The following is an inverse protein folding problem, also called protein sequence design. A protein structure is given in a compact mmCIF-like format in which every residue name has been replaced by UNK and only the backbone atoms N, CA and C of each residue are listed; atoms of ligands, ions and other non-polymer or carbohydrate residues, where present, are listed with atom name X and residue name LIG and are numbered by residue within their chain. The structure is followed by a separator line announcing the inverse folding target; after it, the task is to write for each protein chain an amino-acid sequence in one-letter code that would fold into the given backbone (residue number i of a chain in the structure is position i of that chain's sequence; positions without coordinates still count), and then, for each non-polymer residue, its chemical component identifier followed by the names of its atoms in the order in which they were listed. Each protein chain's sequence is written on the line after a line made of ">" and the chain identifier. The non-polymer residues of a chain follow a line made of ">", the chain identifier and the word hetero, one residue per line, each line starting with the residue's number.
data_IF_322694076015
#
_entry.id   IF_322694076015
#
_cell.length_a   1.000
_cell.length_b   1.000
_cell.length_c   1.000
_cell.angle_alpha   90.00
_cell.angle_beta   90.00
_cell.angle_gamma   90.00
#
_symmetry.space_group_name_H-M   'P 1'
#
loop_
_entity.id
_entity.type
_entity.pdbx_description
1 polymer ?
#
# COMPACT_ATOMS: atom_id res chain seq x y z
N UNK A 1 -16.76 -11.81 -15.30
CA UNK A 1 -16.72 -11.27 -14.12
C UNK A 1 -15.79 -9.90 -14.18
N UNK A 2 -16.01 -8.60 -13.54
CA UNK A 2 -14.39 -7.76 -13.43
C UNK A 2 -13.63 -8.24 -12.51
N UNK A 3 -12.12 -8.18 -12.72
CA UNK A 3 -11.74 -8.45 -11.75
C UNK A 3 -11.50 -7.74 -10.74
N UNK A 4 -11.08 -7.88 -9.20
CA UNK A 4 -11.90 -6.91 -7.83
C UNK A 4 -10.58 -6.92 -7.25
N UNK A 5 -9.82 -5.64 -6.92
CA UNK A 5 -8.55 -5.09 -5.76
C UNK A 5 -8.95 -4.73 -4.66
N UNK A 6 -8.36 -4.95 -3.67
CA UNK A 6 -7.92 -4.41 -2.39
C UNK A 6 -7.33 -3.94 -2.08
N UNK A 7 -7.33 -2.14 -1.76
CA UNK A 7 -6.49 -1.58 -1.72
C UNK A 7 -6.64 -1.11 0.18
N UNK A 8 -5.58 -1.48 0.85
CA UNK A 8 -5.65 -0.96 2.18
C UNK A 8 -5.52 0.30 2.50
N UNK A 9 -5.96 1.33 3.25
CA UNK A 9 -5.39 2.55 3.44
C UNK A 9 -6.09 3.84 2.46
N UNK A 10 -6.83 3.38 1.86
CA UNK A 10 -6.79 3.72 0.36
C UNK A 10 -8.30 5.40 0.14
N UNK A 11 -8.09 5.58 1.29
CA UNK A 11 -8.99 6.88 1.36
C UNK A 11 -7.99 8.17 0.51
N UNK A 12 -7.15 8.27 0.65
CA UNK A 12 -6.42 9.42 0.49
C UNK A 12 -4.55 9.11 0.09
N UNK A 13 -3.85 10.06 -0.62
CA UNK A 13 -2.60 9.39 -0.79
C UNK A 13 -2.70 8.27 -2.01
N UNK A 14 -1.07 7.49 -1.88
CA UNK A 14 -0.91 6.69 -3.23
C UNK A 14 -1.79 5.81 -2.95
N UNK A 15 -2.25 5.28 -2.10
CA UNK A 15 -3.66 4.13 -1.98
C UNK A 15 -5.19 5.00 -3.04
N UNK A 16 -5.17 6.66 -2.60
CA UNK A 16 -6.48 6.80 -3.52
C UNK A 16 -6.22 6.82 -5.01
N UNK A 17 -4.99 6.68 -5.27
CA UNK A 17 -4.32 7.23 -6.66
C UNK A 17 -3.79 5.55 -7.50
N UNK A 18 -3.86 4.53 -6.37
CA UNK A 18 -4.17 3.23 -6.83
C UNK A 18 -5.42 2.84 -6.97
N UNK A 19 -6.51 3.03 -6.67
CA UNK A 19 -7.81 2.80 -6.46
C UNK A 19 -8.14 3.49 -7.91
N UNK A 20 -7.96 4.76 -8.50
CA UNK A 20 -8.12 5.19 -9.73
C UNK A 20 -7.14 4.93 -11.01
N UNK A 21 -6.28 3.97 -10.38
CA UNK A 21 -4.94 3.44 -11.48
C UNK A 21 -6.31 2.01 -12.20
N UNK A 22 -6.15 1.24 -10.78
CA UNK A 22 -7.23 -0.04 -10.91
C UNK A 22 -8.70 0.47 -11.48
N UNK A 23 -9.39 1.31 -11.51
CA UNK A 23 -10.78 1.36 -11.70
C UNK A 23 -10.75 1.97 -12.91
N UNK A 24 -9.71 2.76 -13.97
CA UNK A 24 -9.68 3.11 -15.00
C UNK A 24 -9.34 2.25 -15.85
N UNK A 25 -9.07 0.79 -15.50
CA UNK A 25 -8.36 -0.49 -15.74
C UNK A 25 -9.74 -1.33 -15.82
N UNK A 26 -11.09 -1.04 -15.43
CA UNK A 26 -11.77 -1.73 -15.57
C UNK A 26 -12.36 -2.74 -13.71
N UNK A 27 -11.56 -2.30 -12.98
CA UNK A 27 -11.27 -3.71 -12.01
C UNK A 27 -12.81 -2.98 -11.15
N UNK A 28 -13.53 -3.80 -10.38
CA UNK A 28 -13.77 -3.29 -9.11
C UNK A 28 -12.98 -3.36 -8.28
N UNK A 29 -13.80 -1.81 -6.99
CA UNK A 29 -12.64 -1.58 -5.99
C UNK A 29 -13.02 -1.69 -4.68
N UNK A 30 -12.27 -2.31 -3.71
CA UNK A 30 -12.37 -2.14 -2.24
C UNK A 30 -11.57 -1.11 -1.86
N UNK A 31 -12.51 0.00 -1.33
CA UNK A 31 -11.37 0.91 -0.53
C UNK A 31 -11.69 0.65 1.17
N UNK A 32 -10.91 0.53 1.53
CA UNK A 32 -10.42 0.72 3.03
C UNK A 32 -9.70 1.88 3.74
N UNK A 33 -10.17 1.73 4.72
CA UNK A 33 -10.05 2.98 5.35
C UNK A 33 -10.23 2.74 6.86
N UNK A 34 -9.83 3.35 7.99
CA UNK A 34 -9.50 3.49 9.24
C UNK A 34 -10.66 4.43 9.73
N UNK A 35 -10.08 5.82 9.45
CA UNK A 35 -10.59 7.16 10.01
C UNK A 35 -11.17 7.99 8.88
N UNK A 36 -10.51 7.88 7.91
CA UNK A 36 -11.23 8.57 6.80
C UNK A 36 -12.08 8.63 5.89
N UNK A 37 -13.79 8.24 6.57
CA UNK A 37 -15.10 8.00 6.15
C UNK A 37 -15.18 8.63 4.93
N UNK A 38 -15.08 10.11 4.83
CA UNK A 38 -15.76 10.56 4.13
C UNK A 38 -14.71 10.96 2.63
N UNK A 39 -13.88 10.92 3.01
CA UNK A 39 -12.59 11.08 2.30
C UNK A 39 -13.35 9.38 1.14
N UNK A 40 -13.46 8.47 1.72
CA UNK A 40 -13.48 7.07 1.25
C UNK A 40 -14.53 6.86 0.32
N UNK A 41 -15.93 7.67 0.88
CA UNK A 41 -16.64 8.24 0.08
C UNK A 41 -17.21 8.73 -0.70
N UNK A 42 -16.71 9.88 -0.71
CA UNK A 42 -16.07 10.49 -2.10
C UNK A 42 -15.28 10.48 -2.87
N UNK A 43 -14.23 9.20 -2.81
CA UNK A 43 -13.61 8.43 -3.78
C UNK A 43 -14.22 7.42 -4.11
N UNK A 44 -15.16 6.84 -3.19
CA UNK A 44 -16.16 5.69 -4.26
C UNK A 44 -17.39 6.46 -5.30
N UNK A 45 -17.97 7.17 -4.48
CA UNK A 45 -19.18 8.20 -5.69
C UNK A 45 -17.86 7.97 -7.21
N UNK A 46 -16.97 9.63 -6.75
CA UNK A 46 -15.81 9.76 -8.23
C UNK A 46 -15.96 8.59 -9.11
N UNK A 47 -15.02 7.33 -8.13
CA UNK A 47 -15.14 6.19 -9.42
C UNK A 47 -16.16 5.38 -10.01
N UNK A 48 -17.11 5.18 -9.44
CA UNK A 48 -18.08 4.72 -9.94
C UNK A 48 -19.19 5.29 -11.08
N UNK A 49 -19.09 6.96 -11.04
CA UNK A 49 -19.42 7.74 -12.05
C UNK A 49 -18.87 7.95 -13.29
N UNK A 50 -17.31 7.92 -12.94
CA UNK A 50 -16.29 8.04 -14.14
C UNK A 50 -16.43 6.96 -14.81
N UNK A 51 -16.07 5.72 -13.98
CA UNK A 51 -15.70 4.30 -14.56
C UNK A 51 -16.83 3.18 -14.81
N UNK A 52 -17.87 3.96 -14.32
CA UNK A 52 -18.87 2.62 -14.46
C UNK A 52 -18.40 1.21 -13.66
N UNK A 53 -17.73 0.98 -12.90
CA UNK A 53 -17.41 -0.17 -11.86
C UNK A 53 -18.29 -0.35 -10.51
N UNK A 54 -18.01 -1.03 -9.94
CA UNK A 54 -18.63 -1.24 -8.50
C UNK A 54 -17.37 -1.00 -7.88
N UNK A 55 -17.77 -0.10 -6.42
CA UNK A 55 -16.76 0.26 -5.49
C UNK A 55 -17.43 0.25 -4.37
N UNK A 56 -16.73 -0.73 -3.30
CA UNK A 56 -17.39 -0.70 -1.94
C UNK A 56 -16.31 0.56 -0.86
N UNK A 57 -17.19 0.83 0.02
CA UNK A 57 -15.94 1.14 1.24
C UNK A 57 -16.10 0.37 2.54
N UNK A 58 -15.22 -0.63 3.16
CA UNK A 58 -15.02 -1.21 4.09
C UNK A 58 -14.13 -0.18 5.39
N UNK A 59 -14.56 0.03 6.42
CA UNK A 59 -13.73 0.50 7.72
C UNK A 59 -13.52 -0.72 8.67
N UNK A 60 -11.78 -0.87 8.82
CA UNK A 60 -11.28 -1.73 9.28
C UNK A 60 -9.79 -1.21 9.82
N UNK A 61 -9.81 -1.59 10.81
CA UNK A 61 -7.93 -1.33 11.37
C UNK A 61 -7.35 -2.78 10.83
N UNK A 62 -6.46 -2.70 9.66
CA UNK A 62 -5.56 -3.67 9.35
C UNK A 62 -5.15 -4.75 10.47
N UNK A 63 -4.80 -3.92 11.43
CA UNK A 63 -4.13 -4.73 12.79
C UNK A 63 -4.70 -4.87 13.73
N UNK A 64 -6.10 -5.15 13.23
CA UNK A 64 -7.18 -6.30 14.15
C UNK A 64 -7.61 -7.14 12.96
N UNK A 65 -7.54 -8.36 13.81
CA UNK A 65 -7.43 -9.58 13.32
C UNK A 65 -9.02 -9.77 12.81
N UNK A 66 -9.92 -9.59 13.62
CA UNK A 66 -11.21 -9.94 13.40
C UNK A 66 -12.41 -8.46 12.59
N UNK A 67 -11.66 -7.35 12.61
CA UNK A 67 -11.69 -6.32 11.63
C UNK A 67 -11.86 -7.28 10.34
N UNK A 68 -10.34 -7.07 9.89
CA UNK A 68 -9.64 -7.70 9.01
C UNK A 68 -10.73 -9.34 7.82
N UNK A 69 -11.19 -10.13 8.83
CA UNK A 69 -11.92 -10.97 8.89
C UNK A 69 -13.52 -10.92 8.01
N UNK A 70 -13.73 -9.83 8.89
CA UNK A 70 -14.94 -9.42 8.54
C UNK A 70 -14.95 -8.17 7.56
N UNK A 71 -14.21 -7.68 7.11
CA UNK A 71 -13.87 -6.82 6.29
C UNK A 71 -14.03 -7.77 4.88
N UNK A 72 -12.83 -9.35 4.72
CA UNK A 72 -13.39 -10.20 3.95
C UNK A 72 -14.21 -10.92 3.36
N UNK A 73 -14.84 -11.22 4.44
CA UNK A 73 -16.06 -11.93 4.60
C UNK A 73 -17.42 -10.73 3.68
N UNK A 74 -17.34 -9.57 4.04
CA UNK A 74 -18.04 -8.88 3.44
C UNK A 74 -17.89 -8.68 1.63
N UNK A 75 -16.04 -8.78 1.69
CA UNK A 75 -15.90 -8.35 -0.06
C UNK A 75 -16.52 -9.78 -0.40
N UNK A 76 -16.08 -11.05 0.18
CA UNK A 76 -16.89 -12.19 -0.70
C UNK A 76 -18.38 -12.30 -0.63
N UNK A 77 -18.82 -11.82 0.54
CA UNK A 77 -20.35 -11.44 -0.22
C UNK A 77 -20.54 -10.78 -1.30
N UNK A 78 -19.86 -9.72 -1.71
CA UNK A 78 -20.22 -8.71 -2.50
C UNK A 78 -19.69 -8.97 -4.09
N UNK A 79 -18.47 -9.79 -3.84
CA UNK A 79 -17.93 -10.10 -5.26
C UNK A 79 -17.67 -11.01 -5.42
N UNK A 80 -17.61 -12.39 -4.34
CA UNK A 80 -17.33 -13.66 -4.74
C UNK A 80 -15.78 -13.81 -5.04
N UNK A 81 -15.18 -12.97 -4.88
CA UNK A 81 -13.68 -12.57 -5.60
C UNK A 81 -12.71 -11.55 -5.04
N UNK A 82 -11.13 -11.96 -5.08
CA UNK A 82 -10.36 -10.56 -4.78
C UNK A 82 -9.12 -11.53 -5.63
N UNK A 83 -8.59 -10.27 -6.92
CA UNK A 83 -7.40 -11.25 -7.81
C UNK A 83 -6.68 -10.09 -7.15
N UNK A 84 -6.37 -9.06 -6.88
CA UNK A 84 -5.08 -8.27 -6.33
C UNK A 84 -5.54 -7.69 -4.90
N UNK A 85 -4.31 -7.48 -4.23
CA UNK A 85 -4.28 -7.10 -2.79
C UNK A 85 -3.25 -5.74 -2.99
N UNK A 86 -3.52 -4.87 -3.02
CA UNK A 86 -2.47 -3.77 -2.34
C UNK A 86 -2.44 -3.77 -0.45
N UNK A 87 -1.11 -4.33 -0.11
CA UNK A 87 -1.14 -3.66 1.30
C UNK A 87 -0.34 -2.05 1.47
N UNK A 88 -1.20 -1.21 1.24
CA UNK A 88 -0.82 0.43 1.35
C UNK A 88 -0.86 0.90 2.73
N UNK A 89 -1.95 0.32 3.37
CA UNK A 89 -2.36 1.31 4.72
C UNK A 89 -0.53 1.16 5.56
N UNK A 90 -0.67 2.22 6.52
CA UNK A 90 0.74 2.23 6.87
C UNK A 90 0.85 3.75 7.84
N UNK A 91 1.24 3.78 8.84
CA UNK A 91 1.64 4.87 9.53
C UNK A 91 3.09 5.26 9.93
N UNK A 92 3.46 6.52 10.51
CA UNK A 92 4.70 6.86 10.58
C UNK A 92 4.71 7.93 12.20
N UNK A 93 5.28 7.62 13.25
CA UNK A 93 5.42 8.92 13.60
C UNK A 93 7.13 9.59 13.49
N UNK A 94 6.79 10.96 14.01
CA UNK A 94 8.45 11.74 13.38
C UNK A 94 8.52 12.09 14.51
N UNK A 95 9.70 10.79 15.10
CA UNK A 95 10.14 11.18 16.81
C UNK A 95 11.51 11.23 16.40
N UNK A 96 11.99 12.12 17.38
CA UNK A 96 13.64 11.58 17.74
C UNK A 96 14.11 10.31 18.69
N UNK A 97 15.01 9.95 18.79
CA UNK A 97 15.45 8.29 19.02
C UNK A 97 14.63 8.40 21.02
N UNK A 98 15.38 9.73 21.34
CA UNK A 98 14.89 9.31 23.06
C UNK A 98 13.60 9.78 23.46
N UNK A 99 12.35 10.22 22.22
CA UNK A 99 11.40 10.66 22.28
C UNK A 99 10.25 9.69 21.85
N UNK A 100 10.76 8.93 21.22
CA UNK A 100 9.85 7.37 20.74
C UNK A 100 9.57 6.37 21.92
N UNK A 101 8.22 6.57 21.92
CA UNK A 101 7.90 5.77 23.14
C UNK A 101 7.56 3.97 22.67
N UNK A 102 8.25 3.31 23.14
CA UNK A 102 8.24 1.40 23.19
C UNK A 102 6.33 1.17 22.82
N UNK A 103 5.29 2.37 23.13
CA UNK A 103 3.83 2.12 22.26
C UNK A 103 3.72 2.45 20.97
N UNK A 104 4.33 3.77 20.63
CA UNK A 104 4.50 4.06 19.24
C UNK A 104 5.03 2.96 18.34
N UNK A 105 6.78 2.28 19.10
CA UNK A 105 7.47 1.52 18.18
C UNK A 105 6.15 0.34 17.70
N UNK A 106 5.98 -0.56 18.79
CA UNK A 106 4.78 -1.46 18.81
C UNK A 106 3.86 -0.94 17.44
N UNK A 107 2.81 0.47 17.78
CA UNK A 107 1.93 0.33 16.99
C UNK A 107 2.29 0.48 15.14
N UNK A 108 3.49 1.19 15.42
CA UNK A 108 3.97 1.33 13.84
C UNK A 108 4.22 -0.24 13.07
N UNK A 109 4.86 -1.31 14.20
CA UNK A 109 5.17 -2.75 13.32
C UNK A 109 3.97 -3.51 13.29
N UNK A 110 2.85 -3.20 14.23
CA UNK A 110 1.78 -4.19 14.32
C UNK A 110 0.63 -3.27 12.80
N UNK A 111 0.72 -2.00 12.51
CA UNK A 111 -0.32 -2.20 11.21
C UNK A 111 0.57 -2.15 9.75
N UNK A 112 2.17 -1.90 10.23
CA UNK A 112 2.89 -1.47 8.76
C UNK A 112 3.41 -2.95 8.33
N UNK A 113 3.49 -3.95 9.06
CA UNK A 113 3.80 -5.02 9.02
C UNK A 113 2.97 -6.43 9.56
N UNK A 114 2.34 -6.16 10.82
CA UNK A 114 1.40 -7.39 11.18
C UNK A 114 0.16 -6.98 10.50
N UNK A 115 -0.13 -6.26 10.26
CA UNK A 115 -1.39 -6.02 9.14
C UNK A 115 -1.57 -5.98 7.84
N UNK A 116 -0.81 -6.14 7.31
CA UNK A 116 -0.03 -6.46 5.59
C UNK A 116 -0.15 -8.12 6.12
N UNK A 117 0.77 -8.73 7.13
CA UNK A 117 0.27 -10.11 7.32
C UNK A 117 -0.70 -10.57 7.26
N UNK A 118 -2.09 -9.67 8.21
CA UNK A 118 -3.31 -10.55 8.38
C UNK A 118 -4.14 -10.38 7.09
N UNK A 119 -3.98 -9.35 6.80
CA UNK A 119 -4.69 -9.44 5.35
C UNK A 119 -4.63 -9.90 4.37
N UNK A 120 -2.55 -10.27 3.97
CA UNK A 120 -2.29 -11.22 2.83
C UNK A 120 -3.24 -12.26 3.26
N UNK A 121 -2.86 -13.57 4.82
CA UNK A 121 -3.17 -14.25 5.13
C UNK A 121 -5.05 -14.27 4.72
N UNK A 122 -5.75 -13.74 5.37
CA UNK A 122 -6.86 -13.59 5.64
C UNK A 122 -7.52 -14.16 4.09
N UNK A 123 -6.93 -13.25 2.74
CA UNK A 123 -7.64 -12.93 1.42
C UNK A 123 -6.85 -14.02 1.01
N UNK A 124 -5.53 -14.73 1.13
CA UNK A 124 -5.28 -15.61 0.47
C UNK A 124 -5.71 -16.87 0.19
N UNK A 125 -7.26 -16.96 1.10
CA UNK A 125 -7.72 -17.82 1.52
C UNK A 125 -8.83 -18.31 0.34
N UNK A 126 -8.79 -16.96 -0.50
CA UNK A 126 -10.21 -17.04 -1.54
C UNK A 126 -9.22 -16.05 -2.53
N UNK A 127 -7.86 -16.14 -3.03
CA UNK A 127 -6.98 -15.85 -4.18
C UNK A 127 -7.01 -17.00 -4.61
N UNK A 128 -7.22 -16.87 -6.43
CA UNK A 128 -6.91 -17.97 -7.19
C UNK A 128 -5.55 -18.10 -7.65
N UNK A 129 -5.50 -18.93 -8.59
CA UNK A 129 -4.08 -19.19 -9.54
C UNK A 129 -4.32 -17.48 -10.04
N UNK A 130 -3.43 -17.13 -10.56
CA UNK A 130 -2.71 -15.96 -11.33
C UNK A 130 -3.03 -14.69 -9.87
N UNK A 131 -3.88 -14.61 -9.08
CA UNK A 131 -3.84 -13.56 -8.09
C UNK A 131 -2.40 -12.92 -7.77
N UNK A 132 -2.41 -11.44 -7.19
CA UNK A 132 -1.58 -10.94 -6.66
C UNK A 132 -1.61 -10.14 -5.76
N UNK A 133 -0.35 -9.71 -4.74
CA UNK A 133 -0.09 -9.09 -3.53
C UNK A 133 1.04 -8.11 -3.76
N UNK A 134 0.88 -7.01 -3.62
CA UNK A 134 1.64 -6.08 -4.19
C UNK A 134 2.03 -4.88 -2.72
N UNK A 135 2.64 -4.96 -1.98
CA UNK A 135 3.24 -4.30 -0.92
C UNK A 135 3.96 -3.41 -0.76
N UNK A 136 3.26 -1.71 -0.32
CA UNK A 136 3.89 -0.70 -0.34
C UNK A 136 4.76 -0.03 0.48
N UNK A 137 5.92 -0.66 0.39
CA UNK A 137 7.70 0.04 1.37
C UNK A 137 7.96 1.32 0.67
N UNK A 138 9.05 1.13 1.54
CA UNK A 138 9.99 2.84 0.85
C UNK A 138 11.18 2.10 1.20
N UNK A 139 12.41 3.55 0.21
CA UNK A 139 13.44 3.51 0.39
C UNK A 139 14.66 3.24 1.56
N UNK A 140 13.37 4.06 2.68
CA UNK A 140 13.37 3.82 4.33
C UNK A 140 14.08 2.58 4.76
N UNK A 141 15.39 2.83 5.48
CA UNK A 141 16.07 1.30 5.51
C UNK A 141 16.81 0.83 5.34
N UNK A 142 16.68 0.85 3.48
CA UNK A 142 17.70 0.47 2.62
C UNK A 142 18.99 1.19 2.15
N UNK A 143 18.21 2.26 1.05
CA UNK A 143 19.00 3.38 0.15
C UNK A 143 18.66 4.93 1.28
N UNK A 144 17.85 5.14 2.28
CA UNK A 144 17.45 6.49 3.17
C UNK A 144 18.00 5.96 4.57
N UNK A 145 18.33 6.25 5.56
CA UNK A 145 17.70 6.37 6.93
C UNK A 145 17.15 7.92 7.50
N UNK A 146 16.26 8.19 7.55
CA UNK A 146 15.33 9.22 8.50
C UNK A 146 15.39 8.83 9.95
N UNK A 147 16.61 9.22 10.31
CA UNK A 147 16.61 9.40 12.02
C UNK A 147 15.58 9.36 12.75
N UNK A 148 14.69 10.42 12.33
CA UNK A 148 13.74 10.21 13.07
C UNK A 148 11.86 9.17 12.73
N UNK A 149 12.66 8.78 12.41
CA UNK A 149 11.58 7.40 11.77
C UNK A 149 11.85 6.12 11.99
N UNK A 150 12.85 5.61 12.65
CA UNK A 150 13.21 4.45 13.46
C UNK A 150 12.29 3.40 13.36
N UNK A 151 11.25 3.58 13.85
CA UNK A 151 10.32 2.14 14.32
C UNK A 151 9.77 2.57 12.38
N UNK A 152 9.79 3.28 11.77
CA UNK A 152 8.97 3.34 10.71
C UNK A 152 10.07 2.67 9.38
N UNK A 153 11.18 3.02 9.75
CA UNK A 153 12.31 2.26 8.52
C UNK A 153 12.40 0.36 9.00
N UNK A 154 12.29 0.37 10.21
CA UNK A 154 12.44 -0.80 10.58
C UNK A 154 11.12 -2.09 10.08
N UNK A 155 9.92 -1.19 10.20
CA UNK A 155 8.67 -1.81 9.48
C UNK A 155 8.81 -2.00 8.14
N UNK A 156 8.99 -1.06 7.27
CA UNK A 156 9.25 -1.11 5.81
C UNK A 156 10.64 -2.25 5.73
N UNK A 157 11.04 -2.37 6.04
CA UNK A 157 12.30 -3.88 5.74
C UNK A 157 11.37 -4.42 6.12
N UNK A 158 11.22 -4.67 7.36
CA UNK A 158 10.40 -5.79 7.90
C UNK A 158 9.06 -6.05 6.63
N UNK A 159 8.47 -5.14 6.05
CA UNK A 159 7.58 -5.30 4.71
C UNK A 159 8.25 -6.42 3.87
N UNK A 160 9.41 -5.88 3.51
CA UNK A 160 10.06 -6.22 2.20
C UNK A 160 10.68 -7.62 2.64
N UNK A 161 10.83 -8.20 4.19
CA UNK A 161 11.07 -9.68 4.41
C UNK A 161 10.08 -10.43 4.07
N UNK A 162 8.86 -9.94 4.46
CA UNK A 162 7.33 -10.68 4.34
C UNK A 162 7.33 -10.86 3.41
N UNK A 163 7.32 -9.91 1.86
CA UNK A 163 7.11 -10.05 0.79
C UNK A 163 7.66 -11.32 0.25
N UNK A 164 9.09 -11.29 0.19
CA UNK A 164 9.83 -12.73 -0.15
C UNK A 164 8.67 -13.82 0.62
N UNK A 165 8.90 -14.04 1.25
CA UNK A 165 8.37 -15.29 2.57
C UNK A 165 6.96 -15.42 1.96
N UNK A 166 6.33 -14.06 1.79
CA UNK A 166 4.59 -14.39 1.24
C UNK A 166 4.68 -15.11 -0.01
N UNK A 167 5.99 -14.74 -1.26
CA UNK A 167 5.80 -15.12 -2.47
C UNK A 167 6.26 -16.76 -2.08
N UNK A 168 6.87 -16.87 -1.46
CA UNK A 168 7.53 -18.60 -1.21
C UNK A 168 6.22 -19.41 -0.89
N UNK A 169 5.63 -18.97 0.33
CA UNK A 169 4.74 -19.57 0.68
C UNK A 169 3.34 -19.93 -0.25
N UNK A 170 3.17 -18.98 -1.27
CA UNK A 170 1.89 -18.79 -2.24
C UNK A 170 1.98 -19.29 -3.52
N UNK A 171 3.57 -19.38 -3.78
CA UNK A 171 3.87 -20.39 -5.04
C UNK A 171 3.22 -21.26 -4.93
N UNK A 172 2.84 -21.65 -6.67
CA UNK A 172 3.32 -21.09 -7.91
C UNK A 172 1.63 -20.19 -8.01
N UNK A 173 0.38 -20.23 -6.80
CA UNK A 173 -0.55 -19.73 -7.27
C UNK A 173 -1.13 -18.36 -7.40
N UNK A 174 0.17 -17.08 -6.13
CA UNK A 174 -0.17 -16.07 -5.83
C UNK A 174 1.49 -15.64 -6.66
N UNK A 175 1.58 -14.43 -7.14
CA UNK A 175 2.82 -13.64 -7.07
C UNK A 175 2.93 -12.42 -5.67
N UNK A 176 3.61 -12.10 -5.17
CA UNK A 176 3.91 -11.16 -3.94
C UNK A 176 5.10 -10.37 -4.37
N UNK A 177 4.37 -8.95 -4.91
CA UNK A 177 5.66 -8.36 -5.19
C UNK A 177 6.28 -7.15 -3.62
N UNK A 178 6.61 -6.07 -3.92
CA UNK A 178 6.79 -4.76 -3.02
C UNK A 178 7.19 -4.04 -4.01
N UNK A 179 6.46 -2.64 -3.73
CA UNK A 179 7.65 -1.19 -4.09
C UNK A 179 8.12 -0.76 -2.69
N UNK A 180 9.27 -0.09 -3.09
CA UNK A 180 10.05 0.41 -2.09
C UNK A 180 9.80 2.57 -3.15
N UNK A 181 9.31 3.04 -1.81
CA UNK A 181 8.89 4.35 -2.75
C UNK A 181 10.17 5.16 -1.93
N UNK A 182 10.50 6.29 -2.69
CA UNK A 182 10.93 7.08 -2.20
C UNK A 182 10.33 8.47 -1.61
N UNK A 183 10.55 9.72 -2.35
CA UNK A 183 9.66 11.00 -1.87
C UNK A 183 8.42 10.84 -2.83
N UNK A 184 7.17 11.51 -2.04
CA UNK A 184 5.93 10.94 -2.75
C UNK A 184 5.43 12.41 -2.51
N UNK A 185 4.78 13.21 -3.60
CA UNK A 185 4.29 14.51 -2.96
C UNK A 185 2.16 14.11 -2.26
N UNK A 186 2.17 13.42 -1.13
CA UNK A 186 1.20 13.24 -0.68
C UNK A 186 0.48 13.86 0.81
N UNK A 187 -0.27 13.79 1.00
CA UNK A 187 -0.90 14.26 2.58
C UNK A 187 0.11 14.12 3.76
N UNK A 188 0.86 13.23 3.74
CA UNK A 188 2.38 12.67 4.43
C UNK A 188 3.30 13.64 4.63
N UNK A 189 3.47 14.55 3.90
CA UNK A 189 4.14 14.97 3.13
C UNK A 189 4.32 16.55 3.31
N UNK A 190 3.21 17.27 3.30
CA UNK A 190 2.60 18.46 3.19
C UNK A 190 3.32 19.57 4.50
N UNK A 191 2.77 19.08 5.16
CA UNK A 191 3.71 19.74 6.66
C UNK A 191 5.01 20.00 6.63
N UNK A 192 6.09 19.51 6.26
CA UNK A 192 7.46 19.72 5.80
C UNK A 192 7.86 21.10 5.25
N UNK A 193 8.71 21.46 6.30
CA UNK A 193 9.63 23.02 5.71
C UNK A 193 9.75 22.86 4.42
N UNK A 194 9.71 24.21 3.67
CA UNK A 194 9.96 24.04 2.53
C UNK A 194 11.46 23.88 1.78
N UNK A 195 12.32 23.88 3.10
CA UNK A 195 13.99 24.09 2.88
C UNK A 195 14.37 23.10 2.78
N UNK A 196 13.53 21.95 3.81
CA UNK A 196 13.97 20.33 3.74
C UNK A 196 13.00 20.15 2.59
N UNK A 197 11.97 20.28 2.24
CA UNK A 197 11.44 19.58 0.40
C UNK A 197 12.66 19.98 -0.61
N UNK A 198 13.43 21.23 -0.55
CA UNK A 198 14.06 21.61 -1.07
C UNK A 198 15.70 21.01 -2.08
N UNK A 199 15.93 20.46 -0.14
CA UNK A 199 17.22 19.79 0.03
C UNK A 199 16.87 18.56 -0.31
N UNK A 200 15.66 17.82 -0.27
CA UNK A 200 15.15 16.45 -0.05
C UNK A 200 15.49 16.25 -1.79
N UNK A 201 14.68 16.65 -2.52
CA UNK A 201 14.80 17.40 -4.13
C UNK A 201 15.98 17.25 -4.43
N UNK A 202 16.94 18.12 -4.15
CA UNK A 202 18.10 18.19 -4.76
C UNK A 202 19.37 16.87 -4.55
N UNK A 203 18.47 15.87 -3.94
CA UNK A 203 19.45 14.74 -3.95
C UNK A 203 18.66 13.07 -5.14
N UNK A 204 17.24 13.81 -5.29
CA UNK A 204 16.48 12.89 -6.31
C UNK A 204 17.12 13.82 -8.02
N UNK A 205 17.35 12.66 -8.80
CA UNK A 205 17.85 12.73 -10.32
C UNK A 205 16.99 13.66 -10.72
N UNK A 206 15.62 13.01 -11.06
CA UNK A 206 14.42 13.48 -11.60
C UNK A 206 14.37 14.81 -10.33
N UNK A 207 14.43 15.44 -9.94
CA UNK A 207 14.84 16.97 -9.38
C UNK A 207 13.31 17.12 -9.20
N UNK A 208 12.44 16.28 -8.86
CA UNK A 208 10.71 16.54 -8.13
C UNK A 208 10.60 15.36 -6.81
N UNK A 209 9.61 15.16 -6.26
CA UNK A 209 8.48 14.40 -5.69
C UNK A 209 7.73 13.45 -6.67
N UNK A 210 7.39 12.33 -6.49
CA UNK A 210 7.42 11.39 -7.26
C UNK A 210 5.48 11.94 -7.37
N UNK A 211 4.50 12.04 -8.51
CA UNK A 211 3.57 12.28 -8.23
C UNK A 211 2.43 10.87 -7.97
N UNK A 212 1.78 10.47 -7.08
CA UNK A 212 0.83 9.53 -6.46
C UNK A 212 0.67 8.71 -7.50
N UNK A 213 0.14 9.09 -8.66
CA UNK A 213 -0.49 8.28 -9.67
C UNK A 213 1.28 7.48 -10.79
N UNK A 214 2.02 8.41 -10.62
CA UNK A 214 3.37 7.45 -11.36
C UNK A 214 3.27 6.16 -10.42
N UNK A 215 3.74 6.08 -9.06
CA UNK A 215 3.24 4.90 -8.48
C UNK A 215 2.37 4.39 -8.70
N UNK A 216 1.38 4.45 -8.52
CA UNK A 216 -0.40 3.81 -8.97
C UNK A 216 -0.09 2.83 -10.40
N UNK A 217 0.54 3.23 -11.23
CA UNK A 217 1.13 2.75 -12.70
C UNK A 217 2.02 1.72 -12.17
N UNK A 218 3.41 1.65 -10.97
CA UNK A 218 3.90 0.79 -11.06
C UNK A 218 3.13 -0.16 -10.20
N UNK A 219 2.60 0.08 -9.33
CA UNK A 219 1.64 -0.73 -8.38
C UNK A 219 0.52 -1.57 -9.27
N UNK A 220 0.19 -1.20 -10.46
CA UNK A 220 -0.77 -1.95 -11.53
C UNK A 220 -0.32 -2.83 -12.39
N UNK A 221 1.23 -2.55 -12.53
CA UNK A 221 1.78 -2.92 -13.66
C UNK A 221 2.53 -4.27 -12.86
N UNK A 222 2.78 -4.32 -11.75
CA UNK A 222 3.42 -5.70 -10.54
C UNK A 222 2.45 -6.14 -10.59
N UNK A 223 1.01 -5.94 -10.44
CA UNK A 223 0.07 -6.90 -10.35
C UNK A 223 -0.74 -7.00 -11.59
N UNK A 224 -0.52 -6.42 -12.97
CA UNK A 224 -0.75 -7.28 -14.05
C UNK A 224 -0.25 -8.37 -14.62
N UNK A 225 -0.78 -9.08 -15.82
CA UNK A 225 -0.04 -9.85 -16.57
C UNK A 225 1.04 -9.87 -17.09
N UNK A 226 1.35 -8.24 -17.08
CA UNK A 226 2.35 -7.41 -17.99
C UNK A 226 3.93 -7.96 -17.29
N UNK A 227 3.54 -8.27 -16.06
CA UNK A 227 4.71 -8.84 -14.78
C UNK A 227 4.80 -10.12 -14.70
N UNK A 228 3.94 -10.76 -15.39
CA UNK A 228 3.90 -12.54 -14.77
C UNK A 228 5.10 -13.45 -14.49
N UNK A 229 6.16 -12.77 -14.97
CA UNK A 229 7.47 -13.38 -14.22
C UNK A 229 8.48 -12.66 -13.62
N UNK A 230 7.59 -11.69 -12.95
CA UNK A 230 8.20 -10.70 -11.16
C UNK A 230 7.43 -11.26 -10.70
N UNK A 231 8.21 -12.23 -9.39
CA UNK A 231 7.48 -12.93 -8.18
C UNK A 231 9.17 -12.59 -7.09
N UNK A 232 8.29 -12.16 -5.54
CA UNK A 232 9.79 -12.16 -4.92
C UNK A 232 10.38 -10.64 -4.94
N UNK A 233 10.30 -9.52 -6.09
CA UNK A 233 10.96 -8.66 -6.12
C UNK A 233 10.69 -7.61 -5.58
N UNK A 234 11.57 -6.38 -4.90
CA UNK A 234 11.11 -5.37 -4.28
C UNK A 234 12.08 -3.79 -5.85
N UNK A 235 10.91 -3.44 -5.93
CA UNK A 235 11.07 -2.40 -7.10
C UNK A 235 11.40 -1.01 -6.29
N UNK A 236 12.18 -0.61 -6.26
CA UNK A 236 12.35 0.68 -6.45
C UNK A 236 11.59 1.98 -7.25
N UNK A 237 11.39 2.84 -6.39
CA UNK A 237 10.38 3.70 -7.07
C UNK A 237 10.82 5.53 -6.34
N UNK A 238 11.97 5.23 -6.66
CA UNK A 238 12.97 6.63 -5.90
C UNK A 238 13.54 8.19 -6.61
N UNK A 239 13.01 8.05 -7.91
CA UNK A 239 13.56 9.04 -8.98
C UNK A 239 15.35 8.87 -8.78
N UNK A 240 16.07 8.01 -8.29
CA UNK A 240 17.05 8.03 -8.17
C UNK A 240 17.80 8.81 -7.33
N UNK A 241 17.24 8.35 -6.12
CA UNK A 241 17.57 9.07 -4.83
C UNK A 241 19.30 8.54 -4.37
N UNK A 242 20.08 9.75 -3.68
CA UNK A 242 21.19 9.11 -3.23
C UNK A 242 21.88 10.24 -2.65
#
# INVERSE_FOLDING_TARGET
>A
MKKVVLVTGSSRGIGKATIIEFTSRGYNVVINYNNSKLEAEELKKYVEEKYKIKAITIKADVSNEEEVKNMINTIMNEFGRVDVLVNNAGIVYDRNFDEITVSEFKRTLEVNVIGAFIVSREVSRYMKKGSTIVNVSSTNGTKTISPECLDYNISKIGLQSLTRDLAFQFKPNIRVNAIAIGWADTDMNKDLPKEYIKDEISKIYVERFADPSEIAKTIYFLASDESSYINSEIVNIDGGYC
#
